data_IF_016578615141
#
_entry.id   IF_016578615141
#
_cell.length_a   1.000
_cell.length_b   1.000
_cell.length_c   1.000
_cell.angle_alpha   90.00
_cell.angle_beta   90.00
_cell.angle_gamma   90.00
#
_symmetry.space_group_name_H-M   'P 1'
#
loop_
_entity.id
_entity.type
_entity.pdbx_description
1 polymer ?
#
# COMPACT_ATOMS: atom_id res chain seq x y z
N UNK A 1 14.15 -16.25 -13.55
CA UNK A 1 13.19 -15.74 -12.41
C UNK A 1 13.84 -16.51 -11.24
N UNK A 2 13.37 -15.16 -10.66
CA UNK A 2 14.31 -15.03 -9.67
C UNK A 2 13.97 -15.75 -8.62
N UNK A 3 14.39 -16.89 -7.65
CA UNK A 3 14.60 -17.76 -6.62
C UNK A 3 14.08 -17.43 -5.68
N UNK A 4 13.59 -16.21 -5.33
CA UNK A 4 13.08 -15.73 -3.87
C UNK A 4 11.42 -15.05 -3.66
N UNK A 5 10.99 -15.97 -3.08
CA UNK A 5 9.28 -16.20 -3.35
C UNK A 5 8.87 -14.71 -2.62
N UNK A 6 9.80 -14.23 -1.58
CA UNK A 6 9.10 -12.98 -1.11
C UNK A 6 9.26 -12.28 -2.08
N UNK A 7 10.17 -11.90 -3.53
CA UNK A 7 9.96 -11.24 -3.98
C UNK A 7 8.81 -11.40 -5.16
N UNK A 8 8.85 -12.62 -5.45
CA UNK A 8 7.57 -13.16 -6.24
C UNK A 8 6.63 -12.94 -5.52
N UNK A 9 6.04 -12.75 -4.56
CA UNK A 9 4.87 -12.57 -4.21
C UNK A 9 4.52 -10.88 -3.99
N UNK A 10 5.77 -9.88 -3.73
CA UNK A 10 5.62 -8.78 -4.07
C UNK A 10 5.20 -7.89 -5.41
N UNK A 11 5.69 -8.97 -6.33
CA UNK A 11 5.85 -8.38 -7.45
C UNK A 11 4.18 -8.41 -7.86
N UNK A 12 3.38 -9.19 -7.49
CA UNK A 12 1.37 -9.57 -7.55
C UNK A 12 1.23 -8.25 -6.93
N UNK A 13 1.51 -7.60 -5.68
CA UNK A 13 0.95 -6.84 -5.33
C UNK A 13 1.17 -5.44 -6.08
N UNK A 14 2.60 -5.29 -6.50
CA UNK A 14 3.07 -4.47 -7.57
C UNK A 14 1.86 -4.33 -8.98
N UNK A 15 1.41 -5.36 -9.87
CA UNK A 15 0.41 -5.26 -10.38
C UNK A 15 -0.88 -4.87 -9.89
N UNK A 16 -1.35 -5.02 -8.91
CA UNK A 16 -2.27 -4.29 -8.12
C UNK A 16 -2.32 -2.57 -8.23
N UNK A 17 -1.18 -2.03 -7.43
CA UNK A 17 -0.81 -0.92 -7.37
C UNK A 17 -0.74 -0.12 -8.54
N UNK A 18 -0.46 -0.66 -10.04
CA UNK A 18 0.25 -0.45 -11.37
C UNK A 18 -1.31 -0.12 -12.01
N UNK A 19 -2.10 -1.23 -11.55
CA UNK A 19 -4.00 -1.33 -12.66
C UNK A 19 -4.10 0.48 -11.53
N UNK A 20 -4.11 0.16 -10.42
CA UNK A 20 -4.93 1.97 -9.27
C UNK A 20 -3.72 3.06 -10.04
N UNK A 21 -2.78 2.82 -10.48
CA UNK A 21 -1.81 3.94 -10.89
C UNK A 21 -2.37 4.65 -12.02
N UNK A 22 -2.65 3.29 -13.05
CA UNK A 22 -3.34 3.58 -14.30
C UNK A 22 -4.57 4.76 -14.31
N UNK A 23 -5.62 4.23 -13.19
CA UNK A 23 -6.67 4.93 -13.24
C UNK A 23 -6.27 6.20 -12.81
N UNK A 24 -5.65 6.68 -11.60
CA UNK A 24 -5.28 7.77 -10.80
C UNK A 24 -4.69 8.66 -12.15
N UNK A 25 -3.89 8.17 -12.95
CA UNK A 25 -3.40 8.88 -13.69
C UNK A 25 -4.62 9.42 -15.33
N UNK A 26 -5.11 8.71 -15.22
CA UNK A 26 -6.86 8.79 -15.98
C UNK A 26 -7.18 10.15 -15.86
N UNK A 27 -7.80 10.09 -14.23
CA UNK A 27 -8.20 10.87 -13.53
C UNK A 27 -7.65 12.32 -12.83
N UNK A 28 -6.07 12.59 -13.04
CA UNK A 28 -5.47 13.70 -12.76
C UNK A 28 -5.39 14.06 -14.11
N UNK A 29 -5.42 13.21 -15.51
CA UNK A 29 -5.65 13.99 -16.53
C UNK A 29 -6.78 14.55 -16.92
N UNK A 30 -7.82 14.19 -16.50
CA UNK A 30 -9.32 14.47 -17.12
C UNK A 30 -9.56 16.08 -15.73
N UNK A 31 -8.98 15.92 -14.65
CA UNK A 31 -8.92 17.13 -13.78
C UNK A 31 -8.03 18.48 -14.01
N UNK A 32 -7.03 18.02 -14.84
CA UNK A 32 -6.13 19.33 -15.41
C UNK A 32 -6.59 19.52 -16.43
N UNK A 33 -7.04 18.89 -17.63
CA UNK A 33 -8.16 19.37 -18.49
C UNK A 33 -9.74 20.34 -17.95
N UNK A 34 -10.21 19.89 -16.98
CA UNK A 34 -11.59 20.86 -16.05
C UNK A 34 -10.78 22.10 -15.68
N UNK A 35 -9.62 21.83 -15.14
CA UNK A 35 -9.12 23.27 -14.64
C UNK A 35 -8.42 24.29 -15.74
N UNK A 36 -8.31 23.67 -16.86
CA UNK A 36 -7.60 24.72 -18.20
C UNK A 36 -8.92 24.77 -19.30
N UNK A 37 -9.86 24.53 -19.12
CA UNK A 37 -11.35 25.09 -19.75
C UNK A 37 -11.59 26.05 -19.00
N UNK A 38 -11.84 27.30 -19.81
CA UNK A 38 -12.59 28.24 -19.59
C UNK A 38 -14.60 27.80 -19.43
N UNK A 39 -15.15 28.01 -18.65
CA UNK A 39 -17.03 27.83 -18.86
C UNK A 39 -16.90 28.65 -20.18
N UNK A 40 -17.82 28.16 -21.18
CA UNK A 40 -18.96 27.06 -20.53
C UNK A 40 -18.54 25.67 -21.13
N UNK A 41 -18.57 24.62 -20.55
CA UNK A 41 -18.43 23.24 -20.32
C UNK A 41 -19.49 22.73 -21.41
N UNK A 42 -19.63 22.03 -22.55
CA UNK A 42 -20.34 21.14 -23.15
C UNK A 42 -21.61 20.88 -22.23
N UNK A 43 -21.46 20.18 -20.88
CA UNK A 43 -21.59 19.48 -19.67
C UNK A 43 -21.40 20.00 -18.75
N UNK A 44 -22.03 21.05 -18.06
CA UNK A 44 -21.29 21.27 -16.77
C UNK A 44 -21.84 20.05 -15.54
N UNK A 45 -20.66 19.82 -15.15
CA UNK A 45 -20.96 18.48 -13.63
C UNK A 45 -21.80 19.00 -13.28
N UNK A 46 -22.55 18.35 -12.51
CA UNK A 46 -23.91 18.99 -11.57
C UNK A 46 -23.21 18.34 -10.85
N UNK A 47 -23.15 18.40 -9.26
CA UNK A 47 -23.24 19.76 -9.06
C UNK A 47 -22.31 21.04 -9.35
N UNK A 48 -22.28 22.36 -10.04
CA UNK A 48 -20.97 23.02 -10.61
C UNK A 48 -19.69 22.78 -9.47
N UNK A 49 -19.16 22.54 -10.21
CA UNK A 49 -17.76 22.18 -9.48
C UNK A 49 -16.45 23.19 -9.29
N UNK A 50 -16.32 23.88 -8.37
CA UNK A 50 -15.90 25.40 -8.41
C UNK A 50 -14.64 25.22 -8.76
N UNK A 51 -13.83 26.10 -9.13
CA UNK A 51 -12.18 25.96 -9.80
C UNK A 51 -11.37 25.46 -7.89
N UNK A 52 -11.55 26.10 -6.97
CA UNK A 52 -10.83 25.13 -5.80
C UNK A 52 -11.29 24.02 -5.49
N UNK A 53 -12.65 23.13 -5.66
CA UNK A 53 -12.55 21.74 -5.34
C UNK A 53 -12.24 21.21 -6.52
N UNK A 54 -11.41 21.44 -8.00
CA UNK A 54 -11.64 20.49 -8.85
C UNK A 54 -9.68 20.68 -8.23
N UNK A 55 -9.02 21.48 -8.06
CA UNK A 55 -7.72 21.72 -7.69
C UNK A 55 -7.61 21.09 -5.98
N UNK A 56 -8.17 21.06 -5.47
CA UNK A 56 -8.76 19.94 -4.33
C UNK A 56 -8.15 18.89 -4.31
N UNK A 57 -9.39 18.39 -5.47
CA UNK A 57 -9.50 16.80 -6.09
C UNK A 57 -8.48 16.80 -6.73
N UNK A 58 -7.42 17.11 -7.53
CA UNK A 58 -6.71 17.28 -8.41
C UNK A 58 -5.18 17.18 -7.54
N UNK A 59 -4.79 17.63 -6.53
CA UNK A 59 -3.82 17.45 -5.55
C UNK A 59 -3.88 16.50 -4.82
N UNK A 60 -5.18 15.90 -4.52
CA UNK A 60 -5.90 14.77 -3.92
C UNK A 60 -5.35 13.04 -4.73
N UNK A 61 -5.53 13.17 -5.92
CA UNK A 61 -5.22 12.00 -6.61
C UNK A 61 -4.01 12.12 -6.94
N UNK A 62 -3.07 13.28 -7.20
CA UNK A 62 -1.58 13.10 -7.00
C UNK A 62 -0.84 13.06 -5.88
N UNK A 63 -1.50 13.67 -4.88
CA UNK A 63 -1.34 12.34 -3.30
C UNK A 63 -0.98 11.29 -3.66
N UNK A 64 -2.50 10.60 -3.90
CA UNK A 64 -2.68 9.13 -3.85
C UNK A 64 -1.52 8.47 -5.39
N UNK A 65 -1.23 9.25 -5.80
CA UNK A 65 0.04 8.56 -7.04
C UNK A 65 1.04 8.34 -6.66
N UNK A 66 1.39 9.83 -5.61
CA UNK A 66 3.02 9.37 -5.10
C UNK A 66 3.12 8.07 -4.45
N UNK A 67 1.83 8.46 -3.28
CA UNK A 67 1.72 7.07 -2.98
C UNK A 67 1.94 5.32 -3.49
N UNK A 68 1.28 5.45 -4.60
CA UNK A 68 1.36 3.84 -5.12
C UNK A 68 2.85 3.74 -5.99
N UNK A 69 2.96 4.95 -6.10
CA UNK A 69 4.75 5.14 -7.26
C UNK A 69 5.48 4.42 -5.60
N UNK A 70 5.69 4.88 -4.23
CA UNK A 70 6.40 4.60 -3.40
C UNK A 70 6.11 3.65 -3.55
N UNK A 71 4.89 2.63 -2.97
CA UNK A 71 4.73 1.06 -2.83
C UNK A 71 5.63 0.29 -3.69
N UNK A 72 4.99 0.47 -4.88
CA UNK A 72 5.75 0.06 -6.40
C UNK A 72 7.36 -0.29 -6.33
N UNK A 73 7.79 0.99 -6.17
CA UNK A 73 9.42 1.10 -5.88
C UNK A 73 9.64 0.29 -4.71
N UNK A 74 9.23 0.23 -3.71
CA UNK A 74 9.55 -0.54 -2.27
C UNK A 74 9.51 -2.03 -2.91
N UNK A 75 8.56 -2.61 -3.46
CA UNK A 75 8.40 -3.80 -3.80
C UNK A 75 9.37 -4.78 -4.79
N UNK A 76 9.46 -3.49 -5.40
CA UNK A 76 10.64 -3.80 -6.65
C UNK A 76 11.98 -3.82 -6.76
N UNK A 77 12.30 -3.37 -5.19
CA UNK A 77 13.73 -2.95 -4.98
C UNK A 77 14.13 -4.72 -3.93
N UNK A 78 14.97 -5.07 -4.91
CA UNK A 78 15.64 -6.48 -5.10
C UNK A 78 16.02 -6.56 -3.19
N UNK A 79 16.48 -5.85 -2.63
CA UNK A 79 17.00 -5.51 -1.42
C UNK A 79 16.06 -6.06 -0.45
N UNK A 80 14.43 -5.48 -0.41
CA UNK A 80 13.32 -5.68 0.03
C UNK A 80 13.28 -7.27 -0.19
N UNK A 81 13.49 -7.88 -1.07
CA UNK A 81 12.80 -9.75 -0.71
C UNK A 81 14.61 -10.18 -0.19
N UNK A 82 15.82 -9.76 0.06
CA UNK A 82 16.69 -10.26 0.28
C UNK A 82 16.50 -10.23 2.21
N UNK A 83 16.26 -8.93 2.59
CA UNK A 83 16.34 -8.75 4.01
C UNK A 83 14.63 -9.87 4.80
N UNK A 84 13.95 -9.90 3.69
CA UNK A 84 12.59 -10.46 4.34
C UNK A 84 13.43 -11.80 4.13
N UNK A 85 14.01 -12.44 3.25
CA UNK A 85 14.22 -13.83 3.26
C UNK A 85 15.38 -14.08 4.92
N UNK A 86 15.79 -13.13 4.72
CA UNK A 86 17.20 -13.27 5.92
C UNK A 86 16.68 -13.01 7.25
N UNK A 87 15.45 -12.44 7.38
CA UNK A 87 14.97 -12.64 8.49
C UNK A 87 13.92 -13.46 8.84
N UNK A 88 13.26 -14.18 7.58
CA UNK A 88 12.89 -15.30 7.96
C UNK A 88 13.57 -16.65 8.47
N UNK A 89 15.31 -16.24 7.79
CA UNK A 89 15.59 -17.55 7.71
C UNK A 89 16.98 -17.52 9.32
N UNK A 90 16.95 -16.49 9.54
CA UNK A 90 17.85 -15.95 10.50
C UNK A 90 16.92 -15.34 12.22
N UNK A 91 16.72 -16.08 13.32
CA UNK A 91 15.97 -15.50 14.52
C UNK A 91 16.20 -14.44 14.95
N UNK A 92 17.89 -14.25 15.20
CA UNK A 92 18.53 -13.25 15.89
C UNK A 92 18.70 -11.77 15.15
N UNK A 93 18.36 -11.86 13.55
CA UNK A 93 18.29 -10.87 12.78
C UNK A 93 16.76 -10.66 12.91
N UNK A 94 15.38 -11.83 13.05
CA UNK A 94 14.19 -11.18 13.26
C UNK A 94 14.31 -10.11 14.69
N UNK A 95 14.73 -10.81 15.63
CA UNK A 95 14.77 -9.93 16.87
C UNK A 95 15.54 -8.63 16.50
N UNK A 96 16.52 -8.20 15.90
CA UNK A 96 16.63 -6.79 15.62
C UNK A 96 15.58 -6.41 14.77
N UNK A 97 14.97 -6.75 13.87
CA UNK A 97 14.19 -6.27 12.85
C UNK A 97 12.79 -5.90 13.63
N UNK A 98 12.56 -7.60 14.70
CA UNK A 98 11.32 -6.56 15.41
C UNK A 98 11.44 -5.35 16.79
N UNK A 99 12.87 -5.14 16.96
CA UNK A 99 13.26 -4.02 18.37
C UNK A 99 12.73 -2.57 17.63
N UNK A 100 13.29 -2.39 16.46
CA UNK A 100 12.99 -0.94 15.58
C UNK A 100 12.76 -1.63 14.05
N UNK A 101 11.72 -1.81 13.52
CA UNK A 101 11.38 -2.48 11.98
C UNK A 101 11.98 -1.07 11.02
N UNK A 102 11.74 0.45 11.57
CA UNK A 102 12.38 1.18 10.36
C UNK A 102 13.74 1.54 10.26
N UNK A 103 14.66 1.65 11.68
CA UNK A 103 15.77 1.46 11.46
C UNK A 103 16.45 0.33 11.12
N UNK A 104 15.84 -0.95 11.45
CA UNK A 104 16.74 -2.04 10.97
C UNK A 104 16.48 -2.10 9.20
N UNK A 105 15.33 -1.48 8.79
CA UNK A 105 15.03 -1.28 6.80
C UNK A 105 16.12 -0.15 6.32
N UNK A 106 16.32 0.56 7.16
CA UNK A 106 17.09 1.90 6.83
C UNK A 106 18.92 1.42 7.16
N UNK A 107 19.27 0.61 7.86
CA UNK A 107 20.33 -0.17 8.23
C UNK A 107 20.70 -0.87 6.99
N UNK A 108 19.79 -1.30 6.32
CA UNK A 108 20.30 -2.27 4.94
C UNK A 108 19.58 -1.40 3.53
N UNK A 109 19.50 0.16 3.77
CA UNK A 109 19.42 0.96 2.87
C UNK A 109 18.52 0.75 1.88
N UNK A 110 17.06 0.36 2.87
CA UNK A 110 15.71 0.08 2.39
C UNK A 110 15.24 1.68 2.78
N UNK A 111 14.58 2.72 2.36
CA UNK A 111 13.75 3.51 2.65
C UNK A 111 12.35 3.56 2.99
N UNK A 112 11.74 3.36 3.92
CA UNK A 112 9.77 2.90 4.07
C UNK A 112 9.74 4.62 4.40
N UNK A 113 8.72 3.85 3.50
CA UNK A 113 7.33 5.26 3.45
C UNK A 113 7.01 5.56 4.65
N UNK A 114 7.17 7.15 5.45
CA UNK A 114 6.68 7.33 6.86
C UNK A 114 5.71 6.85 7.06
N UNK A 115 4.31 6.84 6.23
CA UNK A 115 2.80 6.17 6.06
C UNK A 115 2.97 4.92 6.43
N UNK A 116 4.03 3.65 6.44
CA UNK A 116 4.17 2.54 6.30
C UNK A 116 4.51 2.38 8.27
N UNK A 117 3.52 1.39 8.49
CA UNK A 117 3.71 0.83 9.85
C UNK A 117 3.92 -0.49 9.56
N UNK A 118 5.25 -1.05 10.17
CA UNK A 118 5.84 -2.38 10.31
C UNK A 118 6.02 -3.13 11.45
N UNK A 119 5.24 -4.16 12.09
CA UNK A 119 5.24 -5.13 13.02
C UNK A 119 5.67 -6.18 12.94
N UNK A 120 6.87 -6.73 13.63
CA UNK A 120 7.46 -7.96 13.49
C UNK A 120 7.20 -8.75 14.99
N UNK A 121 6.59 -10.11 14.64
CA UNK A 121 6.33 -10.96 15.59
C UNK A 121 7.35 -11.80 15.80
N UNK A 122 7.98 -12.58 16.42
CA UNK A 122 9.06 -13.34 16.79
C UNK A 122 8.56 -14.67 17.78
N UNK A 123 7.91 -15.68 17.96
CA UNK A 123 7.74 -16.69 18.35
C UNK A 123 8.23 -17.93 18.43
N UNK A 124 9.44 -18.45 19.50
CA UNK A 124 10.76 -19.07 18.91
C UNK A 124 10.95 -19.26 17.53
N UNK A 125 10.79 -19.88 16.90
CA UNK A 125 11.47 -19.81 15.24
C UNK A 125 10.87 -19.43 14.49
N UNK A 126 9.12 -19.10 14.75
CA UNK A 126 8.08 -18.28 13.71
C UNK A 126 8.44 -16.78 13.53
N UNK A 127 8.86 -16.99 12.79
CA UNK A 127 8.74 -15.03 12.57
C UNK A 127 7.48 -14.72 11.30
N UNK A 128 6.70 -13.56 11.79
CA UNK A 128 6.17 -13.12 10.87
C UNK A 128 5.92 -11.39 10.93
N UNK A 129 5.32 -10.95 10.15
CA UNK A 129 5.09 -9.81 10.28
C UNK A 129 3.76 -8.83 9.56
N UNK A 130 3.48 -8.00 10.14
CA UNK A 130 2.22 -7.37 9.54
C UNK A 130 2.96 -5.58 8.94
N UNK A 131 3.03 -5.34 7.83
CA UNK A 131 2.50 -4.29 6.93
C UNK A 131 1.13 -3.59 7.28
N UNK A 132 1.29 -2.23 7.34
CA UNK A 132 -0.29 -1.70 7.33
C UNK A 132 0.32 -0.22 7.01
N UNK A 133 -0.93 0.68 6.32
CA UNK A 133 -1.30 2.03 5.79
C UNK A 133 -1.94 2.51 6.69
N UNK A 134 -1.86 3.15 7.55
CA UNK A 134 -3.18 3.52 8.30
C UNK A 134 -3.94 4.65 7.35
N UNK A 135 -2.74 5.59 6.64
CA UNK A 135 -3.56 6.98 5.42
C UNK A 135 -4.48 6.61 4.56
N UNK A 136 -5.57 7.72 5.19
CA UNK A 136 -6.94 7.40 4.46
C UNK A 136 -6.84 7.21 2.93
N UNK A 137 -5.65 7.98 2.56
CA UNK A 137 -6.03 8.31 0.80
C UNK A 137 -5.41 6.81 0.18
N UNK A 138 -4.90 5.67 0.82
CA UNK A 138 -4.58 4.13 0.78
C UNK A 138 -4.32 3.56 1.90
N UNK A 139 -5.32 2.90 2.11
CA UNK A 139 -5.41 2.10 3.33
C UNK A 139 -4.91 0.67 3.26
N UNK A 140 -4.19 0.46 3.72
CA UNK A 140 -4.15 -1.46 3.35
C UNK A 140 -3.29 -2.14 4.55
N UNK A 141 -3.80 -3.43 5.03
CA UNK A 141 -2.94 -4.13 5.73
C UNK A 141 -2.08 -5.37 5.30
N UNK A 142 -1.60 -5.95 5.38
CA UNK A 142 -0.63 -6.84 5.02
C UNK A 142 0.05 -7.65 5.87
N UNK A 143 -0.23 -9.18 5.66
CA UNK A 143 0.79 -9.95 6.36
C UNK A 143 1.66 -10.51 6.12
N UNK A 144 2.87 -11.14 6.50
CA UNK A 144 3.76 -11.64 5.76
C UNK A 144 4.62 -12.70 6.87
N UNK A 145 4.72 -13.69 6.47
CA UNK A 145 5.32 -14.86 6.80
C UNK A 145 6.86 -15.59 5.89
N UNK A 146 7.28 -16.94 6.61
CA UNK A 146 8.42 -17.01 6.31
C UNK A 146 8.36 -17.73 4.69
N UNK A 147 6.86 -17.90 4.45
CA UNK A 147 6.55 -18.28 2.88
C UNK A 147 6.13 -17.12 1.95
N UNK A 148 5.96 -16.53 2.58
CA UNK A 148 5.72 -14.43 1.81
C UNK A 148 4.57 -13.99 2.07
N UNK A 149 4.17 -12.77 1.80
CA UNK A 149 3.06 -12.10 1.80
C UNK A 149 1.57 -13.00 1.89
N UNK A 150 0.76 -12.41 2.75
CA UNK A 150 0.03 -12.98 2.62
C UNK A 150 -1.10 -12.35 2.26
N UNK A 151 -2.29 -12.98 1.36
CA UNK A 151 -3.46 -11.99 1.25
C UNK A 151 -3.99 -11.51 2.01
N UNK A 152 -4.47 -10.29 2.50
CA UNK A 152 -5.06 -9.71 3.10
C UNK A 152 -6.56 -10.69 3.26
N UNK A 153 -7.12 -11.05 4.82
CA UNK A 153 -8.15 -11.65 5.11
C UNK A 153 -9.40 -11.52 4.16
N UNK A 154 -10.04 -11.45 3.48
CA UNK A 154 -11.09 -11.31 2.80
C UNK A 154 -12.00 -10.69 3.99
N UNK A 155 -12.29 -9.59 4.00
CA UNK A 155 -13.59 -8.96 4.74
C UNK A 155 -14.78 -10.05 4.60
N UNK A 156 -14.91 -10.63 5.89
CA UNK A 156 -16.85 -11.72 5.73
C UNK A 156 -17.64 -10.97 5.66
N UNK A 157 -18.38 -10.31 4.33
CA UNK A 157 -19.58 -9.66 4.65
C UNK A 157 -20.17 -10.26 4.98
N UNK A 158 -20.33 -11.64 5.79
CA UNK A 158 -21.41 -11.90 6.31
C UNK A 158 -21.92 -11.84 7.88
N UNK A 159 -20.94 -11.42 8.55
CA UNK A 159 -21.00 -11.14 10.30
C UNK A 159 -22.12 -9.90 10.17
N UNK A 160 -22.65 -9.28 9.29
CA UNK A 160 -23.40 -7.70 9.28
C UNK A 160 -24.70 -7.99 9.44
N UNK A 161 -25.32 -9.08 9.60
CA UNK A 161 -27.14 -10.03 9.45
C UNK A 161 -27.14 -10.80 10.55
N UNK A 162 -26.64 -11.17 11.74
CA UNK A 162 -27.15 -12.02 12.65
C UNK A 162 -27.22 -11.00 13.78
N UNK A 163 -27.98 -9.80 14.19
CA UNK A 163 -28.00 -9.27 15.86
C UNK A 163 -29.72 -8.70 15.92
N UNK A 164 -30.58 -9.78 14.98
CA UNK A 164 -32.31 -8.91 15.21
C UNK A 164 -32.73 -10.25 15.41
N UNK A 165 -32.54 -10.81 16.33
CA UNK A 165 -34.39 -11.91 17.18
C UNK A 165 -34.51 -10.95 18.52
N UNK A 166 -35.37 -10.97 18.04
CA UNK A 166 -36.26 -10.26 19.06
C UNK A 166 -36.81 -11.14 20.43
N UNK A 167 -36.37 -10.64 21.68
CA UNK A 167 -37.48 -11.24 22.63
C UNK A 167 -38.48 -10.20 22.83
#
# INVERSE_FOLDING_TARGET
MSGNPHQDTLLRFVDLHQADLADLHRQARRLREMLRRRPPWPEPPKPPLSREALSGDLAGVERRITKHERLVELARDARVGEVLRAVADDPDLAREAAADPSAFAAGHGIDLPDTLVVTVLVAGRDVSARFSNPDPDMPFEVAWTRDGFQAPPVPDVRRGRAAAEPV
#
